data_IF_023066748734
#
_entry.id   IF_023066748734
#
_cell.length_a   1.000
_cell.length_b   1.000
_cell.length_c   1.000
_cell.angle_alpha   90.00
_cell.angle_beta   90.00
_cell.angle_gamma   90.00
#
_symmetry.space_group_name_H-M   'P 1'
#
loop_
_entity.id
_entity.type
_entity.pdbx_description
1 polymer ?
#
# COMPACT_ATOMS: atom_id res chain seq x y z
N UNK A 1 -1.66 15.92 4.33
CA UNK A 1 -2.03 16.01 6.45
C UNK A 1 -1.88 14.43 6.55
N UNK A 2 -2.35 14.44 7.80
CA UNK A 2 -2.41 13.38 9.10
C UNK A 2 -3.63 13.24 8.91
N UNK A 3 -4.21 12.31 9.14
CA UNK A 3 -5.86 12.17 9.10
C UNK A 3 -5.94 11.68 10.60
N UNK A 4 -6.16 12.27 11.51
CA UNK A 4 -6.29 12.36 12.90
C UNK A 4 -7.45 11.40 13.36
N UNK A 5 -8.64 11.64 13.07
CA UNK A 5 -9.50 10.30 13.42
C UNK A 5 -9.39 8.70 13.30
N UNK A 6 -8.99 8.92 11.74
CA UNK A 6 -8.15 7.41 12.02
C UNK A 6 -7.18 6.58 12.62
N UNK A 7 -6.21 7.45 13.10
CA UNK A 7 -4.91 7.59 13.91
C UNK A 7 -5.87 7.33 15.48
N UNK A 8 -6.57 7.93 15.97
CA UNK A 8 -7.14 7.89 17.18
C UNK A 8 -8.17 6.76 17.23
N UNK A 9 -8.79 5.84 16.19
CA UNK A 9 -9.53 5.12 16.07
C UNK A 9 -8.87 3.74 16.17
N UNK A 10 -7.07 4.20 15.65
CA UNK A 10 -6.03 2.92 16.06
C UNK A 10 -5.64 2.64 16.70
N UNK A 11 -5.52 4.03 17.64
CA UNK A 11 -5.01 3.48 18.84
C UNK A 11 -5.93 3.11 20.31
N UNK A 12 -7.68 3.28 19.77
CA UNK A 12 -8.49 3.10 20.81
C UNK A 12 -8.71 1.29 20.69
N UNK A 13 -8.95 0.90 19.27
CA UNK A 13 -9.35 -0.58 18.77
C UNK A 13 -7.84 -1.32 19.10
N UNK A 14 -6.55 -0.72 18.68
CA UNK A 14 -5.20 -1.36 19.13
C UNK A 14 -4.76 -1.56 20.83
N UNK A 15 -5.15 -0.95 21.13
CA UNK A 15 -4.88 -0.45 22.50
C UNK A 15 -4.04 -1.57 23.36
N UNK A 16 -4.35 -3.06 23.07
CA UNK A 16 -4.33 -4.02 23.71
C UNK A 16 -2.74 -4.73 22.74
N UNK A 17 -3.37 -4.18 21.62
CA UNK A 17 -1.83 -5.12 20.80
C UNK A 17 -0.63 -3.98 21.00
N UNK A 18 -0.87 -2.71 21.33
CA UNK A 18 -0.04 -1.73 21.07
C UNK A 18 0.55 -2.27 22.62
N UNK A 19 0.17 -2.10 23.73
CA UNK A 19 1.10 -3.07 24.86
C UNK A 19 1.57 -4.50 24.81
N UNK A 20 1.38 -5.08 24.05
CA UNK A 20 1.47 -6.63 23.75
C UNK A 20 2.93 -6.65 23.10
N UNK A 21 2.82 -5.38 21.72
CA UNK A 21 4.00 -5.73 20.89
C UNK A 21 5.01 -4.70 21.18
N UNK A 22 4.77 -3.24 21.27
CA UNK A 22 4.96 -1.83 21.23
C UNK A 22 5.08 -0.83 22.14
N UNK A 23 5.90 -1.90 23.37
CA UNK A 23 5.72 -0.99 24.90
C UNK A 23 6.59 0.13 24.61
N UNK A 24 7.79 0.25 23.75
CA UNK A 24 8.69 0.78 23.84
C UNK A 24 8.38 1.70 22.62
N UNK A 25 6.94 1.78 21.77
CA UNK A 25 6.97 2.69 20.67
C UNK A 25 6.81 3.93 21.01
N UNK A 26 7.39 5.10 20.66
CA UNK A 26 6.67 6.38 20.70
C UNK A 26 5.73 6.70 19.73
N UNK A 27 4.59 7.32 19.97
CA UNK A 27 3.80 7.68 19.48
C UNK A 27 3.64 7.40 18.15
N UNK A 28 4.84 8.10 17.55
CA UNK A 28 4.72 8.47 16.23
C UNK A 28 5.02 6.79 15.20
N UNK A 29 5.93 5.88 15.93
CA UNK A 29 5.82 4.58 15.57
C UNK A 29 5.43 3.36 15.83
N UNK A 30 4.00 3.75 16.78
CA UNK A 30 3.20 2.77 16.89
C UNK A 30 2.28 2.22 15.30
N UNK A 31 2.28 3.23 14.74
CA UNK A 31 1.46 2.37 13.44
C UNK A 31 2.98 1.31 12.88
N UNK A 32 3.93 1.61 12.87
CA UNK A 32 5.41 1.13 11.84
C UNK A 32 5.24 -0.30 12.96
N UNK A 33 5.54 -0.22 14.26
CA UNK A 33 5.31 -1.16 15.29
C UNK A 33 4.75 -2.50 14.71
N UNK A 34 2.79 -2.18 14.65
CA UNK A 34 1.64 -2.60 14.69
C UNK A 34 1.85 -3.08 13.31
N UNK A 35 2.08 -2.68 12.30
CA UNK A 35 2.61 -3.44 11.08
C UNK A 35 3.54 -4.50 11.00
N UNK A 36 4.46 -4.43 11.35
CA UNK A 36 5.73 -5.53 11.51
C UNK A 36 4.91 -6.53 12.67
N UNK A 37 4.00 -6.79 13.58
CA UNK A 37 3.51 -7.69 14.32
C UNK A 37 2.00 -8.14 13.53
N UNK A 38 1.65 -7.47 12.47
CA UNK A 38 0.04 -7.39 12.09
C UNK A 38 -0.61 -9.02 11.93
N UNK A 39 0.79 -10.09 11.42
CA UNK A 39 0.52 -10.71 10.93
C UNK A 39 0.68 -12.23 11.96
N UNK A 40 1.42 -11.85 13.49
CA UNK A 40 1.56 -12.45 14.43
C UNK A 40 -0.02 -12.98 14.76
N UNK A 41 -0.04 -14.34 14.84
CA UNK A 41 -1.18 -15.17 15.39
C UNK A 41 -1.80 -14.62 16.60
N UNK A 42 -0.91 -14.01 17.48
CA UNK A 42 -1.51 -13.38 18.85
C UNK A 42 -2.09 -11.29 18.13
N UNK A 43 -2.13 -11.47 17.17
CA UNK A 43 -2.82 -10.21 16.40
C UNK A 43 -4.27 -10.26 16.46
N UNK A 44 -4.87 -9.17 17.63
CA UNK A 44 -6.10 -9.27 17.32
C UNK A 44 -7.01 -8.75 15.63
N UNK A 45 -8.10 -9.35 15.57
CA UNK A 45 -8.52 -9.43 14.24
C UNK A 45 -8.94 -8.00 14.04
N UNK A 46 -9.83 -7.48 14.90
CA UNK A 46 -9.98 -6.03 14.80
C UNK A 46 -8.73 -4.71 14.29
N UNK A 47 -8.25 -4.87 15.31
CA UNK A 47 -6.73 -4.30 15.15
C UNK A 47 -6.36 -4.52 13.56
N UNK A 48 -5.75 -5.85 13.23
CA UNK A 48 -5.14 -6.15 11.94
C UNK A 48 -6.33 -5.43 11.13
N UNK A 49 -7.52 -5.74 11.14
CA UNK A 49 -8.20 -4.99 10.07
C UNK A 49 -8.14 -3.55 10.17
N UNK A 50 -8.17 -2.39 11.12
CA UNK A 50 -7.42 -1.12 11.20
C UNK A 50 -6.17 -0.82 11.02
N UNK A 51 -5.30 -1.67 11.15
CA UNK A 51 -3.69 -1.48 10.74
C UNK A 51 -3.97 -1.49 9.10
N UNK A 52 -4.38 -2.66 8.22
CA UNK A 52 -5.47 -2.56 7.08
C UNK A 52 -5.74 -1.43 6.32
N UNK A 53 -6.89 -0.81 6.61
CA UNK A 53 -7.26 0.22 6.89
C UNK A 53 -6.62 1.53 6.52
N UNK A 54 -5.80 1.69 7.88
CA UNK A 54 -4.89 2.73 7.78
C UNK A 54 -3.79 2.98 6.74
N UNK A 55 -3.33 1.37 6.21
CA UNK A 55 -2.54 1.45 5.37
C UNK A 55 -3.00 1.95 4.20
N UNK A 56 -4.13 1.25 3.64
CA UNK A 56 -4.80 1.43 2.52
C UNK A 56 -4.94 2.78 2.33
N UNK A 57 -5.43 3.88 3.74
CA UNK A 57 -5.69 5.16 3.48
C UNK A 57 -3.93 6.06 3.29
N UNK A 58 -2.92 5.12 3.69
CA UNK A 58 -2.07 5.58 3.37
C UNK A 58 -1.33 5.80 2.18
N UNK A 59 -2.05 4.65 0.91
CA UNK A 59 -1.50 4.32 0.03
C UNK A 59 -2.44 4.86 -0.79
N UNK A 60 -3.48 5.23 -0.66
CA UNK A 60 -4.38 6.07 -1.89
C UNK A 60 -3.85 7.25 -2.18
N UNK A 61 -3.24 8.16 -0.89
CA UNK A 61 -2.26 9.88 -1.04
C UNK A 61 -1.14 9.79 -0.31
N UNK A 62 -0.38 10.26 -1.53
CA UNK A 62 1.06 9.96 -0.14
C UNK A 62 1.24 11.57 0.73
N UNK A 63 -0.03 12.16 0.33
CA UNK A 63 -0.17 13.28 1.65
C UNK A 63 -0.66 13.26 2.85
N UNK A 64 -1.47 11.51 2.82
CA UNK A 64 -1.60 10.42 3.93
C UNK A 64 -0.43 9.61 4.83
N UNK A 65 0.65 10.27 4.03
CA UNK A 65 1.42 9.23 4.42
C UNK A 65 2.74 9.89 4.62
N UNK A 66 3.03 10.20 6.18
CA UNK A 66 4.30 11.39 6.56
C UNK A 66 5.25 10.91 6.08
N UNK A 67 5.82 9.45 6.03
CA UNK A 67 6.94 8.53 6.08
C UNK A 67 7.13 8.45 4.49
N UNK A 68 6.48 8.16 3.70
CA UNK A 68 6.73 8.19 2.32
C UNK A 68 6.75 9.68 2.19
N UNK A 69 6.05 10.92 2.10
CA UNK A 69 6.43 12.35 1.97
C UNK A 69 7.61 12.49 2.11
N UNK A 70 7.63 11.93 3.14
CA UNK A 70 9.59 12.43 3.92
C UNK A 70 10.61 12.59 2.99
N UNK A 71 10.66 10.46 2.79
CA UNK A 71 11.65 10.21 2.19
C UNK A 71 11.58 10.17 1.07
N UNK A 72 10.46 10.37 0.40
CA UNK A 72 10.38 10.78 -1.31
C UNK A 72 9.84 12.26 -1.14
N UNK A 73 10.93 13.33 -0.46
CA UNK A 73 10.33 14.97 -0.68
C UNK A 73 11.22 15.41 -1.91
N UNK A 74 12.43 14.95 -2.24
CA UNK A 74 12.58 15.25 -3.65
C UNK A 74 12.50 14.65 -4.84
N UNK A 75 11.99 13.22 -4.81
CA UNK A 75 11.58 12.42 -6.11
C UNK A 75 9.96 12.62 -6.59
N UNK A 76 9.14 13.32 -5.42
CA UNK A 76 7.73 13.60 -5.93
C UNK A 76 7.62 14.73 -6.72
N UNK A 77 8.11 15.63 -6.48
CA UNK A 77 7.91 16.68 -7.60
C UNK A 77 9.08 16.29 -9.16
N UNK A 78 10.19 16.05 -8.78
CA UNK A 78 10.79 15.67 -9.93
C UNK A 78 10.68 14.82 -10.82
N UNK A 79 9.67 13.73 -10.33
CA UNK A 79 9.59 12.72 -11.28
C UNK A 79 7.80 12.32 -11.45
N UNK A 80 6.59 12.86 -10.48
CA UNK A 80 5.81 12.86 -10.50
C UNK A 80 4.30 13.92 -10.97
N UNK A 81 5.44 14.91 -11.31
CA UNK A 81 4.71 16.16 -11.45
C UNK A 81 3.79 16.00 -12.64
N UNK A 82 3.46 15.21 -13.58
CA UNK A 82 2.80 14.88 -13.77
C UNK A 82 1.12 14.33 -13.50
N UNK A 83 1.41 13.88 -12.45
CA UNK A 83 -0.05 13.59 -11.92
C UNK A 83 -0.26 14.94 -11.02
N UNK A 84 0.56 15.04 -9.98
CA UNK A 84 0.61 16.34 -9.05
C UNK A 84 -0.31 17.65 -10.12
N UNK A 85 0.20 17.58 -11.14
CA UNK A 85 -0.38 18.89 -12.32
C UNK A 85 -2.29 18.54 -12.62
N UNK A 86 -2.33 17.05 -12.40
CA UNK A 86 -3.87 17.01 -11.94
C UNK A 86 -4.95 16.84 -10.86
N UNK A 87 -3.81 17.06 -9.79
CA UNK A 87 -4.17 16.97 -8.13
C UNK A 87 -5.15 18.22 -8.15
N UNK A 88 -6.26 18.23 -7.66
CA UNK A 88 -7.22 19.23 -7.11
C UNK A 88 -7.38 18.86 -5.76
N UNK A 89 -7.16 20.24 -4.87
CA UNK A 89 -7.26 19.99 -3.07
C UNK A 89 -8.43 18.73 -2.81
N UNK A 90 -9.56 19.03 -3.14
CA UNK A 90 -10.73 18.47 -3.08
C UNK A 90 -11.02 16.56 -3.07
N UNK A 91 -9.48 16.21 -3.78
CA UNK A 91 -9.71 15.03 -4.87
C UNK A 91 -8.43 14.00 -4.28
N UNK A 92 -8.50 12.76 -4.34
CA UNK A 92 -7.23 11.92 -3.23
C UNK A 92 -7.11 11.96 -5.08
N UNK A 93 -5.79 11.19 -5.00
CA UNK A 93 -4.84 10.70 -6.17
C UNK A 93 -4.98 9.67 -6.50
N UNK A 94 -5.69 8.77 -5.57
CA UNK A 94 -6.08 7.21 -5.54
C UNK A 94 -4.50 6.33 -6.16
N UNK A 95 -3.84 6.70 -5.39
CA UNK A 95 -2.32 5.94 -4.98
C UNK A 95 -1.53 6.46 -6.36
N UNK A 96 -2.06 7.37 -7.18
CA UNK A 96 -0.99 7.40 -8.67
C UNK A 96 0.29 7.64 -8.24
N UNK A 97 0.28 8.59 -7.21
CA UNK A 97 2.02 8.81 -6.76
C UNK A 97 2.74 7.90 -6.75
N UNK A 98 2.17 7.15 -5.75
CA UNK A 98 2.55 5.56 -5.46
C UNK A 98 2.90 4.72 -6.64
N UNK A 99 2.07 4.91 -7.75
CA UNK A 99 2.14 4.25 -8.74
C UNK A 99 3.34 4.59 -9.67
N UNK A 100 3.77 6.01 -9.80
CA UNK A 100 4.65 6.51 -10.59
C UNK A 100 6.01 5.98 -9.63
N UNK A 101 6.24 6.55 -8.56
CA UNK A 101 7.06 5.86 -7.70
C UNK A 101 7.49 4.83 -7.81
N UNK A 102 6.96 3.72 -8.02
CA UNK A 102 7.00 2.38 -8.57
C UNK A 102 7.79 2.16 -9.64
N UNK A 103 7.10 2.92 -11.00
CA UNK A 103 8.21 2.92 -12.14
C UNK A 103 9.65 3.51 -12.07
N UNK A 104 9.69 4.39 -11.21
CA UNK A 104 10.89 4.73 -10.90
C UNK A 104 12.04 3.91 -9.87
N UNK A 105 11.42 3.59 -8.99
CA UNK A 105 12.25 2.50 -8.18
C UNK A 105 12.32 1.40 -9.77
N UNK A 106 11.53 0.83 -10.44
CA UNK A 106 11.98 -0.20 -11.43
C UNK A 106 12.94 0.82 -12.25
N UNK A 107 12.75 1.69 -12.43
CA UNK A 107 14.07 2.50 -13.36
C UNK A 107 15.34 2.56 -12.74
N UNK A 108 15.66 2.48 -11.50
CA UNK A 108 16.48 2.51 -10.40
C UNK A 108 16.99 4.08 -10.43
N UNK A 109 15.96 5.09 -10.40
CA UNK A 109 15.87 6.59 -10.44
C UNK A 109 15.53 7.35 -9.32
N UNK A 110 15.54 6.56 -8.31
CA UNK A 110 15.02 7.32 -6.82
C UNK A 110 16.03 8.04 -5.43
N UNK A 111 15.90 8.23 -5.35
CA UNK A 111 16.73 8.53 -4.01
C UNK A 111 16.99 7.11 -2.72
N UNK A 112 17.95 7.09 -2.69
CA UNK A 112 17.65 5.63 -1.34
C UNK A 112 16.79 6.01 -0.63
N UNK A 113 16.53 7.22 -0.27
CA UNK A 113 15.74 6.76 1.35
C UNK A 113 14.25 6.73 0.78
N UNK A 114 13.91 7.40 -0.59
CA UNK A 114 12.54 7.11 -1.03
C UNK A 114 12.83 5.80 -1.66
N UNK A 115 13.68 5.18 -2.42
CA UNK A 115 13.96 3.43 -3.00
C UNK A 115 13.62 2.33 -1.61
N UNK A 116 14.31 2.62 -0.19
CA UNK A 116 13.48 2.33 0.65
C UNK A 116 12.62 2.06 1.35
N UNK A 117 11.60 3.47 1.15
CA UNK A 117 10.31 3.48 1.40
C UNK A 117 9.36 2.92 0.07
N UNK A 118 9.57 2.76 -0.80
CA UNK A 118 8.96 1.87 -2.04
C UNK A 118 9.15 0.68 -1.88
N UNK A 119 10.32 -0.04 -1.49
CA UNK A 119 10.65 -1.62 -1.23
C UNK A 119 9.62 -2.16 0.44
N UNK A 120 9.08 -0.70 0.87
CA UNK A 120 8.51 -1.24 1.81
C UNK A 120 7.08 -1.31 1.42
N UNK A 121 6.72 -0.29 0.51
CA UNK A 121 5.14 -0.26 -0.06
C UNK A 121 4.89 -1.65 -1.10
N UNK A 122 6.49 -2.05 -1.36
CA UNK A 122 6.04 -3.15 -2.60
C UNK A 122 5.57 -4.19 -1.77
N UNK A 123 6.81 -4.28 -0.83
CA UNK A 123 6.35 -5.77 -0.20
C UNK A 123 4.79 -6.30 1.00
N UNK A 124 4.57 -4.76 1.24
CA UNK A 124 3.66 -4.68 1.81
C UNK A 124 2.44 -5.03 1.06
N UNK A 125 2.36 -4.78 -0.08
CA UNK A 125 1.28 -4.61 -1.57
C UNK A 125 1.48 -6.00 -1.81
N UNK A 126 2.67 -6.46 -1.90
CA UNK A 126 2.85 -8.05 -2.73
C UNK A 126 2.00 -9.49 -1.76
N UNK A 127 1.98 -8.75 0.04
CA UNK A 127 1.48 -9.34 0.29
C UNK A 127 -0.07 -9.63 0.45
N UNK A 128 -0.48 -7.96 0.09
CA UNK A 128 -2.01 -7.92 0.61
C UNK A 128 -1.98 -6.94 -0.49
N UNK A 129 -2.95 -7.20 -1.77
CA UNK A 129 -3.56 -6.98 -2.64
C UNK A 129 -4.05 -6.03 -2.70
N UNK A 130 -4.68 -5.77 -1.33
CA UNK A 130 -5.58 -4.22 -1.65
C UNK A 130 -4.89 -2.77 -0.75
N UNK A 131 -3.77 -3.22 -0.67
CA UNK A 131 -2.85 -2.37 0.00
C UNK A 131 -1.93 -1.44 -1.62
N UNK A 132 -2.61 -2.04 -2.63
CA UNK A 132 -2.15 -1.31 -3.97
C UNK A 132 -3.55 -0.73 -4.52
N UNK A 133 -3.70 0.67 -4.46
CA UNK A 133 -5.15 1.39 -4.93
C UNK A 133 -5.01 0.69 -6.72
N UNK A 134 -4.28 1.24 -7.37
CA UNK A 134 -4.57 1.22 -8.53
C UNK A 134 -4.80 -0.53 -9.21
N UNK A 135 -4.83 -1.18 -8.10
CA UNK A 135 -4.61 -2.98 -8.23
C UNK A 135 -6.59 -3.13 -8.06
N UNK A 136 -6.80 -2.53 -6.73
CA UNK A 136 -8.01 -2.12 -6.09
C UNK A 136 -8.76 -1.51 -7.28
N UNK A 137 -8.63 -0.57 -7.87
CA UNK A 137 -9.41 0.14 -9.15
C UNK A 137 -9.49 -0.32 -10.26
N UNK A 138 -8.62 -0.85 -10.78
CA UNK A 138 -8.02 -1.36 -12.25
C UNK A 138 -8.90 -2.53 -12.76
N UNK A 139 -8.28 -3.70 -11.13
CA UNK A 139 -8.26 -5.31 -11.81
C UNK A 139 -9.36 -5.81 -10.68
N UNK A 140 -10.34 -5.50 -10.14
CA UNK A 140 -11.13 -5.92 -9.36
C UNK A 140 -11.75 -6.91 -9.57
N UNK A 141 -12.23 -6.80 -11.26
CA UNK A 141 -13.03 -7.58 -12.11
C UNK A 141 -12.12 -9.32 -12.44
N UNK A 142 -11.03 -8.45 -12.62
CA UNK A 142 -9.76 -9.98 -13.28
C UNK A 142 -9.58 -10.53 -11.73
N UNK A 143 -9.39 -10.00 -10.46
CA UNK A 143 -9.19 -10.48 -9.51
C UNK A 143 -10.87 -11.53 -9.45
N UNK A 144 -11.61 -11.22 -9.37
CA UNK A 144 -12.79 -12.09 -8.81
C UNK A 144 -13.32 -12.87 -10.21
N UNK A 145 -12.69 -12.99 -11.21
CA UNK A 145 -12.73 -13.61 -12.30
C UNK A 145 -12.03 -14.77 -12.54
N UNK A 146 -10.11 -14.21 -11.78
CA UNK A 146 -9.11 -15.29 -12.65
C UNK A 146 -9.10 -15.05 -11.58
N UNK A 147 -9.25 -14.99 -10.15
CA UNK A 147 -8.18 -15.19 -8.96
C UNK A 147 -9.22 -15.11 -7.95
N UNK A 148 -10.01 -16.41 -7.79
CA UNK A 148 -11.22 -15.72 -6.93
C UNK A 148 -11.04 -16.76 -5.37
N UNK A 149 -10.47 -17.84 -5.72
CA UNK A 149 -9.89 -18.61 -4.76
C UNK A 149 -8.85 -18.06 -3.72
N UNK A 150 -8.33 -17.55 -4.59
CA UNK A 150 -6.94 -16.64 -3.69
C UNK A 150 -7.28 -15.40 -3.40
N UNK A 151 -8.49 -14.88 -3.54
CA UNK A 151 -9.13 -13.73 -3.08
C UNK A 151 -9.94 -14.25 -1.83
N UNK A 152 -10.54 -15.37 -2.00
CA UNK A 152 -11.13 -15.97 -0.72
C UNK A 152 -10.13 -16.59 0.63
N UNK A 153 -8.99 -16.16 0.06
CA UNK A 153 -8.05 -16.60 1.40
C UNK A 153 -7.82 -15.90 2.09
N UNK A 154 -8.40 -16.10 3.83
CA UNK A 154 -8.34 -15.04 4.95
C UNK A 154 -7.06 -14.69 4.97
N UNK A 155 -5.95 -15.56 4.49
CA UNK A 155 -4.46 -14.95 4.96
C UNK A 155 -3.94 -14.22 3.61
N UNK A 156 -3.50 -13.18 4.45
CA UNK A 156 -2.22 -12.52 3.31
C UNK A 156 -0.76 -12.96 3.14
N UNK A 157 -1.30 -13.98 2.31
CA UNK A 157 0.08 -14.64 1.37
C UNK A 157 0.70 -13.97 0.09
N UNK A 158 -0.14 -13.18 -0.50
CA UNK A 158 0.60 -12.48 -1.81
C UNK A 158 -0.15 -13.52 -3.12
N UNK A 159 -1.08 -14.58 -2.82
CA UNK A 159 -1.33 -15.45 -4.00
C UNK A 159 -2.20 -14.79 -4.96
N UNK A 160 -3.01 -13.64 -4.76
CA UNK A 160 -3.68 -13.06 -5.59
C UNK A 160 -2.69 -12.16 -6.35
N UNK A 161 -1.50 -11.40 -6.07
CA UNK A 161 -0.58 -11.01 -6.81
C UNK A 161 0.04 -12.22 -8.37
N UNK A 162 0.46 -13.23 -7.67
CA UNK A 162 1.03 -14.37 -7.89
C UNK A 162 0.31 -15.01 -9.12
N UNK A 163 -1.14 -14.97 -8.42
CA UNK A 163 -1.94 -15.65 -9.86
C UNK A 163 -2.29 -14.65 -11.31
N UNK A 164 -2.45 -13.29 -10.84
CA UNK A 164 -2.23 -12.10 -11.62
C UNK A 164 -1.29 -12.39 -12.65
N UNK A 165 -0.05 -12.54 -11.89
CA UNK A 165 1.40 -12.74 -13.02
C UNK A 165 1.14 -13.85 -13.48
N UNK A 166 0.49 -14.99 -12.95
CA UNK A 166 0.36 -16.06 -14.43
C UNK A 166 -0.60 -15.91 -15.28
N UNK A 167 -1.97 -15.33 -15.15
CA UNK A 167 -2.97 -15.15 -15.85
C UNK A 167 -2.81 -13.54 -16.97
N UNK A 168 -1.47 -12.84 -16.49
CA UNK A 168 -1.04 -11.77 -17.29
C UNK A 168 -1.90 -11.77 -19.07
N UNK A 169 -1.60 -13.03 -19.72
CA UNK A 169 -1.94 -12.92 -21.41
C UNK A 169 -3.45 -13.38 -21.08
N UNK A 170 -4.75 -13.21 -19.82
CA UNK A 170 -5.74 -14.11 -20.28
C UNK A 170 -6.38 -12.23 -19.10
N UNK A 171 -5.67 -11.48 -19.07
CA UNK A 171 -6.18 -10.38 -18.49
C UNK A 171 -6.65 -9.34 -19.62
N UNK A 172 -8.22 -9.07 -20.05
CA UNK A 172 -8.66 -7.96 -20.53
C UNK A 172 -8.84 -6.63 -20.36
N UNK A 173 -9.00 -6.03 -19.42
CA UNK A 173 -8.54 -4.94 -19.32
C UNK A 173 -7.21 -4.14 -19.65
N UNK A 174 -6.90 -3.40 -20.67
CA UNK A 174 -5.39 -2.87 -20.44
C UNK A 174 -5.27 -1.88 -19.43
N UNK A 175 -6.24 -1.37 -18.44
CA UNK A 175 -6.00 -0.67 -16.94
C UNK A 175 -5.18 -2.11 -16.33
N UNK A 176 -5.87 -2.86 -15.92
CA UNK A 176 -5.69 -3.69 -15.23
C UNK A 176 -3.90 -4.39 -15.80
N UNK A 177 -3.66 -4.67 -17.14
CA UNK A 177 -2.69 -4.90 -17.63
C UNK A 177 -1.49 -4.03 -17.19
N UNK A 178 -1.39 -2.83 -17.74
CA UNK A 178 -0.91 -1.61 -17.09
C UNK A 178 -0.37 -1.76 -15.64
N UNK A 179 -0.94 -2.18 -14.42
CA UNK A 179 -0.74 -2.29 -13.43
C UNK A 179 -0.24 -3.27 -13.17
N UNK A 180 -0.26 -4.19 -13.61
CA UNK A 180 0.34 -5.87 -13.87
C UNK A 180 1.96 -5.67 -13.93
N UNK A 181 2.01 -5.05 -15.51
CA UNK A 181 3.35 -4.59 -15.56
C UNK A 181 4.33 -3.85 -15.02
N UNK A 182 3.52 -3.06 -14.33
CA UNK A 182 3.99 -1.63 -13.17
C UNK A 182 4.35 -2.98 -12.06
N UNK A 183 3.79 -3.44 -11.42
CA UNK A 183 4.28 -4.13 -10.49
C UNK A 183 5.21 -5.81 -10.36
N UNK A 184 4.91 -6.64 -11.89
CA UNK A 184 6.34 -7.12 -12.46
C UNK A 184 7.09 -6.64 -12.52
N UNK A 185 7.54 -4.86 -13.18
CA UNK A 185 8.75 -4.39 -12.96
C UNK A 185 9.28 -3.81 -12.02
N UNK A 186 8.59 -3.74 -10.89
CA UNK A 186 8.91 -3.40 -9.27
C UNK A 186 9.27 -4.47 -8.65
N UNK A 187 8.77 -5.50 -8.67
CA UNK A 187 9.22 -7.06 -7.91
C UNK A 187 10.82 -7.66 -8.21
#
# INVERSE_FOLDING_TARGET
MIDPELDYQLMKVCKHMIRRFCTESEGKNVLQCLKQNKNSELMDPKCKQMITKRQITQNTDYRLNPVLRKACKADIPKFCHSVLSKATVDRELEGQVISCLKLKYADQRLSPDCEDQIRIILQESALDYRLDPQLQIHCIHEISSLCPEEAAAQEQTGQVEECLKINLLKIKQEACKKVNVTLIKAS
#
